data_IF_080590942488
#
_entry.id   IF_080590942488
#
_cell.length_a   1.000
_cell.length_b   1.000
_cell.length_c   1.000
_cell.angle_alpha   90.00
_cell.angle_beta   90.00
_cell.angle_gamma   90.00
#
_symmetry.space_group_name_H-M   'P 1'
#
loop_
_entity.id
_entity.type
_entity.pdbx_description
1 polymer ?
#
# COMPACT_ATOMS: atom_id res chain seq x y z
N UNK A 1 14.93 -2.41 10.55
CA UNK A 1 14.65 -1.14 9.83
C UNK A 1 13.88 -1.64 8.89
N UNK A 2 13.97 -2.72 7.87
CA UNK A 2 13.07 -3.05 6.81
C UNK A 2 11.90 -3.82 6.97
N UNK A 3 11.44 -3.99 7.79
CA UNK A 3 10.01 -4.87 8.61
C UNK A 3 9.17 -4.03 7.95
N UNK A 4 8.59 -3.34 9.19
CA UNK A 4 7.82 -2.00 9.20
C UNK A 4 7.42 -1.12 7.37
N UNK A 5 8.55 -1.12 7.08
CA UNK A 5 8.62 -0.23 5.53
C UNK A 5 8.09 -1.80 4.70
N UNK A 6 8.40 -3.06 4.43
CA UNK A 6 7.71 -3.72 3.70
C UNK A 6 6.18 -4.07 4.10
N UNK A 7 5.94 -4.12 5.16
CA UNK A 7 4.38 -4.07 5.28
C UNK A 7 3.65 -3.12 5.08
N UNK A 8 3.99 -1.77 5.11
CA UNK A 8 3.34 -0.92 4.92
C UNK A 8 3.35 -0.85 3.26
N UNK A 9 4.27 -0.63 2.34
CA UNK A 9 4.23 -0.83 0.95
C UNK A 9 3.57 -1.61 0.33
N UNK A 10 3.10 -2.58 0.96
CA UNK A 10 1.87 -3.80 0.31
C UNK A 10 0.82 -3.61 0.73
N UNK A 11 0.07 -2.96 1.77
CA UNK A 11 -1.22 -2.71 2.31
C UNK A 11 -1.68 -1.33 1.65
N UNK A 12 -0.60 -0.52 1.22
CA UNK A 12 -0.37 0.76 0.59
C UNK A 12 -0.76 0.46 -0.73
N UNK A 13 0.05 -0.56 -1.69
CA UNK A 13 -0.30 -0.96 -3.25
C UNK A 13 -1.32 -2.02 -3.02
N UNK A 14 -2.31 -2.36 -2.37
CA UNK A 14 -3.59 -2.88 -2.64
C UNK A 14 -4.49 -2.14 -2.45
N UNK A 15 -4.60 -1.21 -1.76
CA UNK A 15 -5.57 -0.31 -1.90
C UNK A 15 -5.15 0.96 -2.64
N UNK A 16 -4.20 0.96 -3.23
CA UNK A 16 -4.19 1.62 -4.75
C UNK A 16 -4.62 1.33 -5.62
N UNK A 17 -4.52 0.06 -6.18
CA UNK A 17 -5.39 -0.57 -7.45
C UNK A 17 -6.97 -0.68 -7.42
N UNK A 18 -7.52 -0.70 -6.31
CA UNK A 18 -9.04 -0.75 -5.89
C UNK A 18 -9.79 0.48 -6.44
N UNK A 19 -9.16 1.51 -6.18
CA UNK A 19 -9.31 2.69 -6.53
C UNK A 19 -9.71 3.42 -7.87
N UNK A 20 -8.48 2.97 -8.62
CA UNK A 20 -8.82 3.27 -9.72
C UNK A 20 -9.70 2.53 -11.47
N UNK A 21 -10.24 1.61 -10.39
CA UNK A 21 -11.31 1.22 -11.47
C UNK A 21 -12.97 1.50 -11.49
N UNK A 22 -13.31 2.50 -10.63
CA UNK A 22 -14.11 2.75 -10.00
C UNK A 22 -15.09 4.22 -10.29
N UNK A 23 -14.82 4.85 -11.13
CA UNK A 23 -14.83 6.54 -11.84
C UNK A 23 -14.42 6.40 -13.08
N UNK A 24 -15.64 6.07 -13.58
CA UNK A 24 -16.49 6.73 -14.97
C UNK A 24 -17.91 6.33 -15.64
N UNK A 25 -18.54 7.20 -14.50
CA UNK A 25 -19.97 7.16 -15.05
C UNK A 25 -20.09 9.11 -14.75
N UNK A 26 -19.94 10.17 -15.97
CA UNK A 26 -20.33 11.61 -16.02
C UNK A 26 -21.77 11.45 -15.84
N UNK A 27 -22.62 11.69 -15.00
CA UNK A 27 -23.85 12.11 -15.00
C UNK A 27 -24.03 13.89 -15.66
N UNK A 28 -24.64 14.71 -16.65
CA UNK A 28 -24.25 15.42 -16.84
C UNK A 28 -25.38 16.43 -16.57
N UNK A 29 -25.24 16.88 -15.30
CA UNK A 29 -26.14 17.89 -14.69
C UNK A 29 -24.71 19.22 -14.08
N UNK A 30 -25.53 20.19 -14.80
CA UNK A 30 -24.60 22.03 -14.76
C UNK A 30 -25.09 22.07 -13.19
N UNK A 31 -23.98 21.71 -12.18
CA UNK A 31 -24.58 22.27 -11.46
C UNK A 31 -23.61 23.58 -11.04
N UNK A 32 -24.92 24.86 -10.14
CA UNK A 32 -24.14 25.74 -9.66
C UNK A 32 -22.87 25.72 -8.98
N UNK A 33 -21.82 26.32 -8.94
CA UNK A 33 -20.34 25.84 -8.53
C UNK A 33 -20.90 26.65 -6.90
N UNK A 34 -20.41 25.12 -5.68
CA UNK A 34 -20.49 25.45 -4.50
C UNK A 34 -19.32 26.22 -4.36
N UNK A 35 -19.23 27.19 -3.20
CA UNK A 35 -18.06 28.38 -3.03
C UNK A 35 -17.71 27.27 -1.49
N UNK A 36 -17.05 27.10 -1.48
CA UNK A 36 -16.37 26.57 0.00
C UNK A 36 -14.84 27.47 0.42
N UNK A 37 -15.01 27.94 1.53
CA UNK A 37 -14.17 28.62 2.41
C UNK A 37 -12.97 27.65 2.73
N UNK A 38 -11.73 27.14 2.62
CA UNK A 38 -10.64 27.06 2.20
C UNK A 38 -10.37 26.43 3.81
N UNK A 39 -10.53 25.57 4.42
CA UNK A 39 -10.24 25.53 6.11
C UNK A 39 -8.26 25.35 5.31
N UNK A 40 -7.97 25.94 5.64
CA UNK A 40 -6.05 25.63 5.98
C UNK A 40 -5.96 25.03 7.17
N UNK A 41 -5.86 23.85 6.67
CA UNK A 41 -4.96 23.14 7.98
C UNK A 41 -3.53 23.54 7.60
N UNK A 42 -2.61 23.67 8.64
CA UNK A 42 -1.25 24.13 8.23
C UNK A 42 -0.60 22.52 8.36
N UNK A 43 -0.08 22.74 7.34
CA UNK A 43 0.28 21.08 7.13
C UNK A 43 1.56 20.29 7.70
N UNK A 44 2.33 21.74 7.97
CA UNK A 44 3.58 21.95 8.63
C UNK A 44 3.33 21.43 10.04
N UNK A 45 2.31 21.52 10.71
CA UNK A 45 2.18 20.83 11.80
C UNK A 45 2.22 19.55 12.12
N UNK A 46 1.90 18.75 10.87
CA UNK A 46 2.12 17.26 10.74
C UNK A 46 3.19 16.46 11.19
N UNK A 47 4.54 17.68 10.43
CA UNK A 47 5.91 17.31 10.26
C UNK A 47 6.46 17.49 11.75
N UNK A 48 5.94 18.11 12.90
CA UNK A 48 6.12 18.38 14.02
C UNK A 48 5.55 17.69 15.16
N UNK A 49 4.68 16.82 14.78
CA UNK A 49 4.11 15.96 15.78
C UNK A 49 5.00 14.86 16.04
N UNK A 50 5.06 14.18 17.64
CA UNK A 50 5.20 13.13 18.11
C UNK A 50 5.27 12.23 17.35
N UNK A 51 6.22 10.87 17.56
CA UNK A 51 6.39 10.12 16.28
C UNK A 51 4.82 8.95 16.95
N UNK A 52 4.73 9.06 18.05
CA UNK A 52 3.66 8.25 18.25
C UNK A 52 2.12 8.81 17.67
N UNK A 53 1.81 10.29 17.89
CA UNK A 53 0.89 10.55 17.15
C UNK A 53 0.74 10.87 15.42
N UNK A 54 2.38 10.79 15.25
CA UNK A 54 2.32 10.60 13.67
C UNK A 54 1.91 9.49 13.12
N UNK A 55 2.24 8.57 14.16
CA UNK A 55 2.05 6.41 13.20
C UNK A 55 0.64 6.50 13.83
N UNK A 56 0.01 7.08 14.23
CA UNK A 56 -1.53 6.87 14.23
C UNK A 56 -1.93 7.53 12.77
N UNK A 57 -1.50 8.42 12.58
CA UNK A 57 -2.32 8.56 11.09
C UNK A 57 -1.68 8.01 10.00
N UNK A 58 -0.12 7.75 9.80
CA UNK A 58 0.58 7.65 8.74
C UNK A 58 1.19 6.43 8.62
N UNK A 59 0.68 5.31 9.94
CA UNK A 59 1.54 4.51 10.18
C UNK A 59 3.18 3.94 9.97
N UNK A 60 3.58 5.22 9.74
CA UNK A 60 5.30 4.91 10.56
C UNK A 60 5.86 5.85 11.55
N UNK A 61 7.09 6.22 11.38
CA UNK A 61 7.42 6.88 12.24
C UNK A 61 7.89 8.75 11.40
N UNK A 62 8.33 9.64 11.73
CA UNK A 62 8.55 10.91 11.19
C UNK A 62 10.11 10.34 10.31
N UNK A 63 11.04 9.72 11.01
CA UNK A 63 11.77 8.95 10.31
C UNK A 63 11.94 8.25 8.99
N UNK A 64 10.85 7.33 9.56
CA UNK A 64 10.83 6.23 8.22
C UNK A 64 10.25 7.47 7.36
N UNK A 65 9.27 8.48 7.29
CA UNK A 65 8.77 8.95 6.12
C UNK A 65 9.56 10.06 5.89
N UNK A 66 10.55 10.78 6.45
CA UNK A 66 11.67 11.09 5.57
C UNK A 66 12.93 10.16 4.54
N UNK A 67 13.13 8.86 4.87
CA UNK A 67 13.78 8.08 4.32
C UNK A 67 13.23 7.60 2.90
N UNK A 68 11.14 7.81 3.30
CA UNK A 68 10.88 7.32 1.94
C UNK A 68 10.42 8.43 0.88
N UNK A 69 10.30 10.04 1.46
CA UNK A 69 10.47 11.00 0.91
C UNK A 69 11.65 11.17 -0.33
N UNK A 70 13.03 10.75 0.77
CA UNK A 70 14.33 10.68 -0.18
C UNK A 70 14.18 9.53 -1.02
N UNK A 71 14.09 8.28 -0.58
CA UNK A 71 13.69 7.37 -1.48
C UNK A 71 12.61 7.62 -2.95
N UNK A 72 11.62 8.23 -2.95
CA UNK A 72 10.89 8.54 -3.93
C UNK A 72 11.30 9.60 -4.43
N UNK A 73 11.79 10.83 -4.06
CA UNK A 73 12.44 11.68 -4.81
C UNK A 73 13.65 11.28 -5.61
N UNK A 74 14.83 10.67 -5.36
CA UNK A 74 15.25 9.53 -6.19
C UNK A 74 14.57 8.91 -7.32
N UNK A 75 13.72 8.51 -7.86
CA UNK A 75 13.45 7.66 -7.96
C UNK A 75 12.55 8.12 -9.03
N UNK A 76 11.46 9.35 -8.88
CA UNK A 76 11.12 10.08 -9.51
C UNK A 76 11.08 10.97 -10.85
N UNK A 77 12.37 11.37 -10.37
CA UNK A 77 13.23 13.00 -10.26
C UNK A 77 12.47 14.14 -10.27
N UNK A 78 13.36 15.23 -10.91
CA UNK A 78 12.30 16.26 -10.41
C UNK A 78 10.68 17.08 -11.60
N UNK A 79 10.79 15.86 -12.71
CA UNK A 79 9.80 15.91 -13.53
C UNK A 79 8.00 15.43 -13.33
N UNK A 80 8.08 14.00 -12.63
CA UNK A 80 7.65 13.55 -12.08
C UNK A 80 6.26 14.15 -11.31
N UNK A 81 6.81 14.40 -10.53
CA UNK A 81 6.30 14.68 -9.12
C UNK A 81 5.26 15.66 -9.02
N UNK A 82 5.43 16.94 -10.17
CA UNK A 82 4.53 17.65 -9.73
C UNK A 82 3.91 18.61 -11.47
N UNK A 83 2.44 18.17 -11.30
CA UNK A 83 1.73 19.25 -12.34
C UNK A 83 2.03 20.81 -11.97
N UNK A 84 2.57 21.25 -12.97
CA UNK A 84 3.28 22.21 -13.04
C UNK A 84 2.93 23.74 -12.78
N UNK A 85 1.61 23.39 -12.18
CA UNK A 85 0.35 24.73 -11.87
C UNK A 85 0.29 24.16 -10.11
N UNK A 86 0.70 23.64 -9.53
CA UNK A 86 0.16 23.57 -7.76
C UNK A 86 1.64 23.80 -7.09
N UNK A 87 1.32 24.66 -6.37
CA UNK A 87 2.45 25.22 -4.97
C UNK A 87 2.29 23.42 -3.81
N UNK A 88 2.64 22.71 -4.54
CA UNK A 88 2.84 21.34 -3.53
C UNK A 88 3.66 20.80 -3.65
N UNK A 89 4.38 20.49 -2.41
CA UNK A 89 5.87 19.85 -2.87
C UNK A 89 5.93 18.38 -2.40
N UNK A 90 6.99 17.27 -2.61
CA UNK A 90 6.63 15.91 -2.67
C UNK A 90 6.81 15.80 -0.96
N UNK A 91 6.72 16.45 0.00
CA UNK A 91 6.19 16.03 1.26
C UNK A 91 4.66 16.04 1.68
N UNK A 92 4.17 17.20 0.74
CA UNK A 92 2.68 17.58 1.20
C UNK A 92 2.00 15.98 0.05
N UNK A 93 2.86 16.04 -1.10
CA UNK A 93 1.94 14.97 -1.85
C UNK A 93 1.89 13.39 -0.75
N UNK A 94 3.11 13.32 -0.06
CA UNK A 94 3.15 11.86 0.15
C UNK A 94 2.39 11.72 1.61
N UNK A 95 1.86 13.04 2.52
CA UNK A 95 1.44 13.23 4.05
C UNK A 95 -0.15 12.81 3.19
N UNK A 96 -0.81 13.20 1.84
CA UNK A 96 -2.51 13.49 1.59
C UNK A 96 -1.92 11.51 0.78
N UNK A 97 -1.17 11.38 0.39
CA UNK A 97 -1.05 9.58 0.01
C UNK A 97 -1.51 8.54 0.89
N UNK A 98 -0.68 8.99 1.96
CA UNK A 98 0.12 8.15 3.12
C UNK A 98 -1.77 8.52 3.65
N UNK A 99 -2.03 9.59 4.24
CA UNK A 99 -3.16 9.26 4.45
C UNK A 99 -4.28 8.63 4.42
N UNK A 100 -4.06 8.70 3.11
CA UNK A 100 -5.36 7.72 2.26
C UNK A 100 -5.31 6.07 2.48
N UNK A 101 -3.96 5.71 2.81
CA UNK A 101 -3.50 4.48 2.56
C UNK A 101 -4.05 3.87 4.41
N UNK A 102 -3.37 5.06 5.03
CA UNK A 102 -3.23 4.96 6.68
C UNK A 102 -4.60 4.79 7.36
N UNK A 103 -5.54 5.20 6.85
CA UNK A 103 -7.32 5.35 7.52
C UNK A 103 -8.43 4.90 6.29
N UNK A 104 -9.43 4.90 6.84
CA UNK A 104 -10.59 4.49 6.43
C UNK A 104 -11.13 6.00 5.49
N UNK A 105 -10.31 6.79 5.40
CA UNK A 105 -10.69 8.40 5.32
C UNK A 105 -11.34 7.73 3.67
N UNK A 106 -12.02 9.13 3.09
CA UNK A 106 -12.58 9.38 1.68
C UNK A 106 -11.59 10.23 1.30
N UNK A 107 -10.96 10.01 -0.32
CA UNK A 107 -10.13 11.27 -1.56
C UNK A 107 -11.38 12.67 -1.21
N UNK A 108 -12.51 12.62 -1.02
CA UNK A 108 -12.91 13.87 -0.96
C UNK A 108 -12.92 14.57 0.53
N UNK A 109 -12.92 13.86 1.52
CA UNK A 109 -12.49 14.29 3.32
C UNK A 109 -11.25 14.40 2.80
N UNK A 110 -10.28 13.92 2.61
CA UNK A 110 -8.95 14.46 2.76
C UNK A 110 -8.37 15.10 1.85
N UNK A 111 -8.76 15.67 0.61
CA UNK A 111 -8.75 16.33 -0.46
C UNK A 111 -9.12 18.23 0.08
N UNK A 112 -10.09 18.02 0.88
CA UNK A 112 -10.89 19.06 1.65
C UNK A 112 -10.07 19.54 3.05
N UNK A 113 -9.53 18.10 4.02
CA UNK A 113 -8.69 18.57 4.76
C UNK A 113 -7.06 19.07 4.48
N UNK A 114 -6.35 18.87 3.32
CA UNK A 114 -5.64 19.05 2.33
C UNK A 114 -5.23 20.51 1.81
N UNK A 115 -6.97 21.07 1.79
CA UNK A 115 -7.34 22.46 0.78
C UNK A 115 -6.45 22.00 -0.59
N UNK A 116 -6.85 20.85 -1.18
CA UNK A 116 -6.64 20.30 -2.51
C UNK A 116 -7.68 19.79 -3.12
N UNK A 117 -7.86 19.65 -4.67
CA UNK A 117 -9.30 19.19 -5.34
C UNK A 117 -9.03 17.52 -4.91
N UNK A 118 -10.60 16.98 -4.98
CA UNK A 118 -10.34 15.42 -5.55
C UNK A 118 -9.33 14.62 -6.58
N UNK A 119 -9.31 15.16 -7.70
CA UNK A 119 -8.93 15.16 -8.54
C UNK A 119 -7.44 15.08 -8.54
N UNK A 120 -7.17 16.04 -8.51
CA UNK A 120 -5.77 16.49 -7.45
C UNK A 120 -5.15 14.95 -6.99
N UNK A 121 -5.60 14.87 -5.81
CA UNK A 121 -5.40 13.74 -5.08
C UNK A 121 -5.51 12.72 -5.38
N UNK A 122 -6.40 12.35 -5.79
CA UNK A 122 -6.83 11.11 -7.18
C UNK A 122 -5.19 11.00 -8.14
N UNK A 123 -4.95 11.73 -8.89
CA UNK A 123 -3.51 12.31 -9.56
C UNK A 123 -2.30 11.92 -8.79
N UNK A 124 -2.42 12.38 -7.70
CA UNK A 124 -1.05 12.16 -7.03
C UNK A 124 -0.99 10.77 -6.45
N UNK A 125 -2.06 10.42 -5.53
CA UNK A 125 -2.26 8.91 -5.62
C UNK A 125 -1.82 7.84 -6.36
N UNK A 126 -2.28 8.02 -7.65
CA UNK A 126 -2.03 6.94 -8.63
C UNK A 126 -0.41 7.30 -8.96
N UNK A 127 0.28 7.95 -9.20
CA UNK A 127 1.49 8.36 -9.29
C UNK A 127 2.59 7.86 -8.10
N UNK A 128 2.21 7.86 -6.88
CA UNK A 128 3.35 7.71 -5.34
C UNK A 128 2.79 6.03 -5.45
N UNK A 129 1.76 5.51 -6.15
CA UNK A 129 1.34 3.85 -5.66
C UNK A 129 2.16 3.26 -6.65
N UNK A 130 1.70 4.12 -7.99
CA UNK A 130 2.93 3.48 -9.16
C UNK A 130 4.76 3.68 -8.91
N UNK A 131 5.12 4.50 -8.10
CA UNK A 131 6.55 4.54 -7.74
C UNK A 131 6.84 3.54 -6.88
N UNK A 132 5.85 3.36 -5.11
CA UNK A 132 5.77 2.77 -4.82
C UNK A 132 5.74 1.24 -4.81
N UNK A 133 4.97 0.39 -5.92
CA UNK A 133 4.99 -0.57 -6.93
C UNK A 133 6.88 -1.15 -7.05
N UNK A 134 6.98 -0.21 -8.23
CA UNK A 134 8.49 0.03 -8.60
C UNK A 134 9.74 -0.28 -7.58
N UNK A 135 9.31 0.58 -6.36
CA UNK A 135 10.66 0.40 -5.46
C UNK A 135 10.37 -1.10 -4.96
N UNK A 136 9.36 -1.49 -4.76
CA UNK A 136 8.45 -2.65 -3.97
C UNK A 136 9.67 -3.78 -4.51
N UNK A 137 9.66 -3.40 -5.66
CA UNK A 137 10.39 -4.88 -6.48
C UNK A 137 11.95 -4.97 -5.48
N UNK A 138 12.78 -3.66 -4.87
CA UNK A 138 13.84 -3.55 -4.80
C UNK A 138 13.84 -4.57 -3.01
N UNK A 139 12.89 -4.17 -1.95
CA UNK A 139 12.80 -4.45 -0.67
C UNK A 139 12.01 -5.28 -0.67
N UNK A 140 10.83 -5.93 -1.41
CA UNK A 140 10.54 -7.51 -1.44
C UNK A 140 10.74 -7.89 -2.34
N UNK A 141 12.22 -9.21 -1.62
CA UNK A 141 13.00 -10.06 -2.39
C UNK A 141 13.09 -11.22 -1.63
N UNK A 142 13.05 -12.37 -2.04
CA UNK A 142 13.50 -13.58 -1.47
C UNK A 142 15.16 -13.44 -1.59
N UNK A 143 15.01 -13.99 0.24
CA UNK A 143 16.44 -13.53 0.84
C UNK A 143 17.10 -15.15 0.07
N UNK A 144 18.35 -14.35 -0.55
CA UNK A 144 19.73 -14.77 -1.00
C UNK A 144 20.28 -16.31 0.25
N UNK A 145 20.62 -17.03 -0.39
CA UNK A 145 21.32 -18.55 0.35
C UNK A 145 21.64 -18.54 1.89
N UNK A 146 22.53 -17.33 1.76
CA UNK A 146 23.04 -16.75 3.14
C UNK A 146 22.03 -16.62 4.21
N UNK A 147 21.38 -15.03 3.52
CA UNK A 147 20.60 -14.91 4.37
C UNK A 147 19.60 -16.19 5.04
N UNK A 148 19.60 -16.83 4.35
CA UNK A 148 18.26 -18.28 4.52
C UNK A 148 18.81 -18.68 5.56
N UNK A 149 20.09 -19.00 5.79
CA UNK A 149 20.88 -20.14 6.15
C UNK A 149 21.16 -18.81 7.73
N UNK A 150 21.11 -17.65 7.92
CA UNK A 150 20.98 -16.81 8.84
C UNK A 150 19.53 -16.69 9.89
N UNK A 151 18.31 -17.17 9.18
CA UNK A 151 16.70 -16.50 9.11
C UNK A 151 16.54 -17.72 9.86
N UNK A 152 17.04 -19.41 9.38
CA UNK A 152 16.73 -20.55 9.65
C UNK A 152 17.15 -20.93 10.86
N UNK A 153 18.65 -20.02 11.23
CA UNK A 153 19.59 -20.49 12.80
C UNK A 153 18.49 -19.89 13.74
N UNK A 154 18.28 -18.57 13.19
CA UNK A 154 17.27 -17.35 14.08
C UNK A 154 15.93 -17.70 14.46
N UNK A 155 15.06 -18.46 13.68
CA UNK A 155 14.02 -19.45 13.49
C UNK A 155 14.30 -20.49 14.65
N UNK A 156 14.74 -21.46 14.57
CA UNK A 156 15.41 -22.98 15.26
C UNK A 156 15.81 -22.14 16.96
N UNK A 157 16.17 -20.83 17.19
CA UNK A 157 16.80 -20.82 18.45
C UNK A 157 15.68 -20.38 18.70
N UNK A 158 14.31 -20.33 18.25
CA UNK A 158 13.07 -19.04 19.04
C UNK A 158 12.03 -20.38 18.70
N UNK A 159 11.85 -20.85 17.46
CA UNK A 159 11.22 -21.99 17.87
C UNK A 159 11.28 -23.13 17.67
N UNK A 160 12.51 -23.69 17.69
CA UNK A 160 12.82 -25.07 17.61
C UNK A 160 12.83 -26.09 16.42
N UNK A 161 12.28 -25.05 15.39
CA UNK A 161 12.08 -25.83 13.99
C UNK A 161 13.02 -25.51 12.96
N UNK A 162 13.81 -26.57 12.86
CA UNK A 162 14.73 -26.28 11.41
C UNK A 162 14.68 -25.66 9.99
N UNK A 163 15.00 -24.95 9.55
CA UNK A 163 14.83 -24.60 8.20
C UNK A 163 14.27 -23.66 7.49
N UNK A 164 13.53 -23.19 9.02
CA UNK A 164 12.36 -21.97 8.32
C UNK A 164 13.05 -20.55 7.60
N UNK A 165 12.43 -20.08 6.71
CA UNK A 165 12.57 -19.06 6.21
C UNK A 165 12.04 -17.85 6.26
N UNK A 166 10.77 -17.97 6.74
CA UNK A 166 9.77 -17.03 6.45
C UNK A 166 8.55 -18.44 7.09
N UNK A 167 7.29 -16.97 7.76
CA UNK A 167 6.16 -17.60 7.75
C UNK A 167 4.93 -16.93 6.58
N UNK A 168 4.03 -18.09 6.10
CA UNK A 168 3.72 -18.04 4.99
C UNK A 168 2.21 -17.70 5.65
N UNK A 169 1.10 -16.48 4.92
CA UNK A 169 -0.51 -16.24 5.42
C UNK A 169 -1.04 -16.20 4.22
N UNK A 170 -2.03 -15.69 4.03
CA UNK A 170 -3.08 -15.28 3.11
C UNK A 170 -4.09 -14.33 3.52
N UNK A 171 -4.49 -13.49 3.19
CA UNK A 171 -5.47 -12.42 3.63
C UNK A 171 -6.19 -12.20 2.19
N UNK A 172 -7.28 -11.42 2.63
CA UNK A 172 -8.30 -10.90 1.89
C UNK A 172 -8.11 -9.34 1.24
N UNK A 173 -8.37 -9.14 0.34
CA UNK A 173 -8.62 -7.53 -0.87
C UNK A 173 -9.93 -7.49 -0.48
N UNK A 174 -10.65 -6.71 0.05
CA UNK A 174 -11.59 -6.47 0.11
C UNK A 174 -12.15 -5.72 -1.37
N UNK A 175 -13.16 -6.22 -2.10
CA UNK A 175 -13.67 -5.51 -3.34
C UNK A 175 -15.32 -5.02 -2.32
N UNK A 176 -14.92 -3.29 -3.24
CA UNK A 176 -16.41 -2.52 -2.78
C UNK A 176 -17.68 -3.06 -3.60
N UNK A 177 -17.03 -3.61 -4.72
CA UNK A 177 -18.28 -3.76 -5.98
C UNK A 177 -17.87 -5.33 -6.43
N UNK A 178 -18.77 -5.96 -6.82
CA UNK A 178 -18.94 -7.45 -7.65
C UNK A 178 -17.77 -7.21 -8.88
N UNK A 179 -17.04 -7.99 -9.17
CA UNK A 179 -16.54 -7.48 -10.42
C UNK A 179 -17.41 -8.07 -11.21
N UNK A 180 -17.62 -7.50 -12.71
CA UNK A 180 -18.64 -7.92 -13.99
C UNK A 180 -18.16 -9.04 -14.38
N UNK A 181 -16.81 -9.81 -14.12
CA UNK A 181 -16.88 -10.84 -14.98
C UNK A 181 -16.98 -11.80 -13.87
N UNK A 182 -17.53 -13.23 -13.81
CA UNK A 182 -17.74 -14.27 -12.62
C UNK A 182 -17.53 -13.99 -11.41
N UNK A 183 -18.55 -13.04 -10.88
CA UNK A 183 -18.63 -12.76 -9.75
C UNK A 183 -18.63 -13.15 -8.65
N UNK A 184 -19.04 -14.48 -9.02
CA UNK A 184 -19.17 -15.50 -8.21
C UNK A 184 -17.68 -16.07 -7.31
N UNK A 185 -16.62 -16.35 -8.41
CA UNK A 185 -15.67 -16.72 -7.74
C UNK A 185 -14.80 -15.65 -6.99
N UNK A 186 -14.97 -14.49 -6.79
CA UNK A 186 -14.47 -13.92 -6.01
C UNK A 186 -15.28 -13.59 -4.93
N UNK A 187 -16.57 -14.55 -4.02
CA UNK A 187 -16.92 -15.05 -3.10
C UNK A 187 -16.26 -15.51 -1.87
N UNK A 188 -15.44 -14.91 -1.16
CA UNK A 188 -14.59 -15.57 0.08
C UNK A 188 -15.45 -16.10 0.49
N UNK A 189 -14.97 -16.58 2.16
CA UNK A 189 -15.46 -17.94 3.06
C UNK A 189 -16.12 -16.85 3.66
N UNK A 190 -16.34 -15.32 4.01
CA UNK A 190 -16.99 -14.58 4.64
C UNK A 190 -18.50 -14.31 4.50
N UNK A 191 -18.64 -14.67 2.65
CA UNK A 191 -19.75 -14.07 1.67
C UNK A 191 -19.19 -13.11 0.89
N UNK A 192 -17.92 -12.16 1.57
CA UNK A 192 -17.86 -11.03 0.82
C UNK A 192 -16.95 -11.39 -0.79
N UNK A 193 -16.80 -9.92 -1.17
CA UNK A 193 -16.42 -9.79 -2.85
C UNK A 193 -14.55 -9.69 -2.26
N UNK A 194 -13.70 -10.14 -2.57
CA UNK A 194 -12.61 -10.46 -2.16
C UNK A 194 -11.45 -11.39 -3.07
N UNK A 195 -10.21 -10.25 -3.25
CA UNK A 195 -8.57 -10.70 -4.00
C UNK A 195 -8.39 -11.95 -3.12
N UNK A 196 -7.46 -12.72 -3.30
CA UNK A 196 -6.45 -13.11 -1.88
C UNK A 196 -4.95 -12.19 -2.08
N UNK A 197 -4.53 -12.39 -1.32
CA UNK A 197 -3.25 -12.07 -1.06
C UNK A 197 -2.62 -12.93 -0.25
N UNK A 198 -1.35 -13.10 -0.56
CA UNK A 198 -0.30 -14.39 0.21
C UNK A 198 0.64 -13.37 0.22
N UNK A 199 1.60 -13.58 1.66
CA UNK A 199 2.80 -13.25 1.82
C UNK A 199 3.25 -13.68 2.55
N UNK A 200 4.62 -13.47 2.54
CA UNK A 200 5.80 -14.41 3.08
C UNK A 200 6.77 -13.20 4.08
N UNK A 201 6.42 -13.81 4.92
CA UNK A 201 7.46 -12.84 6.42
C UNK A 201 8.32 -13.49 6.93
N UNK A 202 9.57 -12.86 6.98
CA UNK A 202 10.48 -13.29 7.92
C UNK A 202 10.58 -12.70 9.70
N UNK A 203 11.26 -13.44 10.10
CA UNK A 203 11.25 -13.59 11.34
C UNK A 203 11.69 -11.99 12.30
N UNK A 204 11.88 -11.17 11.55
CA UNK A 204 12.32 -9.82 11.57
C UNK A 204 11.33 -8.66 11.15
N UNK A 205 10.14 -9.39 10.95
CA UNK A 205 8.79 -8.77 10.04
C UNK A 205 8.76 -7.97 8.42
N UNK A 206 9.95 -8.93 8.52
CA UNK A 206 10.48 -8.22 6.83
C UNK A 206 9.29 -9.38 5.68
N UNK A 207 8.33 -8.46 4.62
CA UNK A 207 7.93 -8.91 3.74
C UNK A 207 9.02 -9.32 2.31
N UNK A 208 9.07 -10.62 2.60
CA UNK A 208 10.05 -11.78 1.26
C UNK A 208 9.38 -11.83 0.36
N UNK A 209 8.29 -12.30 0.13
CA UNK A 209 7.29 -12.53 -1.33
C UNK A 209 6.04 -12.11 -1.11
N UNK A 210 5.43 -11.80 -2.04
CA UNK A 210 4.06 -11.38 -1.72
C UNK A 210 3.58 -11.22 -3.62
N UNK A 211 1.92 -12.15 -3.24
CA UNK A 211 1.42 -12.73 -4.27
C UNK A 211 0.01 -11.89 -4.21
N UNK A 212 -0.71 -11.56 -5.11
CA UNK A 212 -1.98 -11.04 -5.05
C UNK A 212 -2.64 -11.07 -6.39
N UNK A 213 -3.75 -11.34 -6.33
CA UNK A 213 -5.01 -11.63 -8.03
C UNK A 213 -5.05 -12.50 -8.03
N UNK A 214 -5.82 -13.42 -6.91
CA UNK A 214 -6.26 -14.63 -7.52
C UNK A 214 -7.44 -14.54 -6.45
N UNK A 215 -8.50 -15.20 -7.08
CA UNK A 215 -10.55 -14.93 -6.73
C UNK A 215 -9.89 -15.28 -5.60
N UNK A 216 -11.12 -14.94 -4.68
CA UNK A 216 -11.11 -14.68 -3.10
C UNK A 216 -11.84 -15.97 -2.75
N UNK A 217 -12.51 -17.10 -3.83
CA UNK A 217 -13.18 -18.23 -3.67
C UNK A 217 -11.83 -19.42 -3.48
N UNK A 218 -10.49 -19.10 -3.63
CA UNK A 218 -9.34 -20.04 -4.02
C UNK A 218 -9.13 -20.09 -2.46
N UNK A 219 -8.79 -21.58 -2.09
CA UNK A 219 -8.23 -21.84 -1.27
C UNK A 219 -6.90 -21.62 -0.88
N UNK A 220 -6.52 -21.34 0.00
CA UNK A 220 -4.79 -20.96 -0.05
C UNK A 220 -3.86 -21.99 -0.37
N UNK A 221 -4.50 -22.94 -0.04
CA UNK A 221 -3.04 -24.22 -0.75
C UNK A 221 -2.95 -24.05 -2.34
N UNK A 222 -4.06 -23.57 -3.22
CA UNK A 222 -3.84 -23.26 -4.33
C UNK A 222 -3.64 -21.88 -4.89
N UNK A 223 -3.45 -20.96 -4.02
CA UNK A 223 -3.27 -19.59 -4.33
C UNK A 223 -1.35 -20.21 -3.64
N UNK A 224 -1.21 -20.88 -3.22
CA UNK A 224 0.50 -20.65 -3.46
C UNK A 224 0.81 -22.04 -4.48
N UNK A 225 0.20 -22.72 -4.84
CA UNK A 225 0.66 -23.53 -5.88
C UNK A 225 0.96 -22.96 -7.02
N UNK A 226 -0.01 -21.79 -7.66
CA UNK A 226 -0.35 -20.74 -8.70
C UNK A 226 0.98 -19.86 -8.36
N UNK A 227 1.53 -19.38 -7.01
CA UNK A 227 2.36 -17.86 -6.74
C UNK A 227 3.61 -18.84 -7.42
N UNK A 228 4.48 -17.59 -7.53
CA UNK A 228 5.54 -17.58 -8.35
C UNK A 228 7.05 -18.67 -6.96
N UNK A 229 6.37 -17.97 -6.38
CA UNK A 229 7.22 -18.72 -5.06
C UNK A 229 6.93 -20.29 -4.87
N UNK A 230 6.30 -20.91 -5.18
CA UNK A 230 5.88 -22.30 -5.17
C UNK A 230 6.78 -23.04 -6.16
N UNK A 231 7.40 -22.86 -7.08
CA UNK A 231 7.95 -23.31 -8.00
C UNK A 231 9.89 -22.81 -7.90
N UNK A 232 10.07 -21.83 -6.60
CA UNK A 232 11.01 -21.36 -5.81
C UNK A 232 11.53 -22.54 -4.78
N UNK A 233 10.41 -23.36 -4.27
CA UNK A 233 10.55 -23.83 -2.87
C UNK A 233 10.12 -25.60 -2.99
N UNK A 234 9.84 -25.91 -4.41
CA UNK A 234 9.44 -27.32 -4.75
C UNK A 234 10.46 -27.71 -5.93
#
# INVERSE_FOLDING_TARGET
MDAEFNELVVELLVAGALYVQLMDEDDGEVNEPVTWERIQVDISDYLLMRNEAFRLHFRMTTETFEVLVHRLSNHLGDEDIVRANEDLDLRRILLLVLWILATPDTFRSVALRFGVTSGVLHYHYKVIIRALSDLSQIYVQWPLPEERQVISRYCEMRSGFPGVVGAIDASYIPLCYAPQIEPQRYVNRHRDYAISLQAVVDPSLVFRDIYAGEPGSLHDSRVFRRSPLSTKLL
#
